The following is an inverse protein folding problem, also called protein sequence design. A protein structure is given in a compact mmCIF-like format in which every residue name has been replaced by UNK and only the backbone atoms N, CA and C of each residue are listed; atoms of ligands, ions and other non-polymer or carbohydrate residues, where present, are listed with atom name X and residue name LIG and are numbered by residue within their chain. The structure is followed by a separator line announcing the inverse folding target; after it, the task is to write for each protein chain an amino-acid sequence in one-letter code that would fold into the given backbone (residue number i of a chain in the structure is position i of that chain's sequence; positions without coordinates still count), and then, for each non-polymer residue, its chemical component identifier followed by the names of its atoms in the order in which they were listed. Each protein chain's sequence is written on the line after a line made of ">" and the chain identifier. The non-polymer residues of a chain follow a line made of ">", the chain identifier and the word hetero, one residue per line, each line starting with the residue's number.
data_IF_438065827095
#
_entry.id   IF_438065827095
#
_cell.length_a   1.000
_cell.length_b   1.000
_cell.length_c   1.000
_cell.angle_alpha   90.00
_cell.angle_beta   90.00
_cell.angle_gamma   90.00
#
_symmetry.space_group_name_H-M   'P 1'
#
loop_
_entity.id
_entity.type
_entity.pdbx_description
1 polymer ?
#
# COMPACT_ATOMS: atom_id res chain seq x y z
N UNK A 1 -56.82 37.55 8.20
CA UNK A 1 -58.28 37.04 7.52
C UNK A 1 -58.58 36.44 8.44
N UNK A 2 -58.69 35.26 8.73
CA UNK A 2 -59.75 34.44 9.98
C UNK A 2 -59.83 35.85 11.10
N UNK A 3 -59.15 36.63 11.37
CA UNK A 3 -59.37 37.89 12.41
C UNK A 3 -60.11 39.03 12.01
N UNK A 4 -60.65 38.90 10.47
CA UNK A 4 -62.26 39.73 9.85
C UNK A 4 -61.24 40.78 9.29
N UNK A 5 -59.34 40.50 8.69
CA UNK A 5 -59.61 41.88 8.00
C UNK A 5 -59.14 41.31 6.34
N UNK A 6 -59.68 42.64 5.76
CA UNK A 6 -59.78 42.40 4.29
C UNK A 6 -58.08 41.96 3.30
N UNK A 7 -58.43 41.18 2.37
CA UNK A 7 -57.02 40.99 1.52
C UNK A 7 -56.54 42.32 1.55
N UNK A 8 -56.96 43.17 0.85
CA UNK A 8 -56.39 44.60 0.98
C UNK A 8 -55.71 45.44 2.28
N UNK A 9 -56.85 45.04 2.94
CA UNK A 9 -55.83 45.47 4.73
C UNK A 9 -54.35 45.32 4.94
N UNK A 10 -54.71 43.56 4.56
CA UNK A 10 -53.45 43.03 5.47
C UNK A 10 -52.13 42.94 3.99
N UNK A 11 -52.73 43.09 3.12
CA UNK A 11 -51.60 43.82 1.79
C UNK A 11 -50.92 45.06 1.94
N UNK A 12 -51.72 46.19 2.19
CA UNK A 12 -50.94 47.42 2.49
C UNK A 12 -50.09 47.37 4.05
N UNK A 13 -50.63 46.72 5.11
CA UNK A 13 -49.93 46.69 6.30
C UNK A 13 -48.59 45.69 6.16
N UNK A 14 -48.37 44.35 5.31
CA UNK A 14 -47.28 43.68 5.09
C UNK A 14 -46.52 44.27 4.20
N UNK A 15 -47.02 45.20 3.39
CA UNK A 15 -46.26 45.36 1.69
C UNK A 15 -45.64 44.72 0.89
N UNK A 16 -46.72 43.75 0.69
CA UNK A 16 -46.72 42.90 -0.47
C UNK A 16 -48.21 42.95 -1.06
N UNK A 17 -47.89 42.33 -2.29
CA UNK A 17 -48.78 42.13 -3.71
C UNK A 17 -50.62 41.57 -2.89
N UNK A 18 -51.49 41.61 -3.35
CA UNK A 18 -53.32 41.47 -2.90
C UNK A 18 -52.87 39.76 -3.85
N UNK A 19 -52.01 39.87 -4.67
CA UNK A 19 -52.06 37.80 -5.52
C UNK A 19 -51.28 37.32 -4.21
N UNK A 20 -50.26 38.06 -3.86
CA UNK A 20 -49.74 36.97 -2.83
C UNK A 20 -49.80 36.63 -1.67
N UNK A 21 -51.06 37.56 -0.74
CA UNK A 21 -51.89 37.21 -0.06
C UNK A 21 -52.91 36.09 -0.35
N UNK A 22 -53.31 36.39 -1.46
CA UNK A 22 -54.32 35.03 -1.95
C UNK A 22 -53.69 33.99 -2.05
N UNK A 23 -52.67 33.87 -2.47
CA UNK A 23 -51.43 32.73 -2.98
C UNK A 23 -51.23 32.12 -1.55
N UNK A 24 -50.98 32.66 -0.61
CA UNK A 24 -50.75 32.26 0.94
C UNK A 24 -51.92 31.66 1.87
N UNK A 25 -52.96 32.52 1.17
CA UNK A 25 -54.55 31.57 1.84
C UNK A 25 -54.58 30.37 1.36
N UNK A 26 -54.71 30.70 0.08
CA UNK A 26 -54.91 29.13 -0.82
C UNK A 26 -53.83 27.96 -0.02
N UNK A 27 -52.16 28.15 -0.12
CA UNK A 27 -51.54 27.45 -0.25
C UNK A 27 -51.44 26.51 0.95
N UNK A 28 -52.79 26.65 2.44
CA UNK A 28 -52.81 26.43 3.59
C UNK A 28 -51.46 25.92 3.67
N UNK A 29 -50.34 26.27 3.83
CA UNK A 29 -48.95 26.20 4.44
C UNK A 29 -48.38 27.53 5.17
N UNK A 30 -47.92 27.44 6.06
CA UNK A 30 -47.79 28.30 6.97
C UNK A 30 -46.08 29.06 6.12
N UNK A 31 -45.30 28.22 5.50
CA UNK A 31 -43.87 28.54 4.75
C UNK A 31 -44.02 28.49 3.35
N UNK A 32 -43.98 29.28 2.04
CA UNK A 32 -43.72 29.18 1.38
C UNK A 32 -42.77 28.09 0.76
N UNK A 33 -42.78 26.89 -0.15
CA UNK A 33 -42.29 26.39 -0.77
C UNK A 33 -41.83 26.55 -2.14
N UNK A 34 -40.80 26.56 -2.32
CA UNK A 34 -39.91 26.76 -3.62
C UNK A 34 -39.95 25.72 -4.47
N UNK A 35 -40.64 25.66 -5.89
CA UNK A 35 -40.24 24.71 -6.43
C UNK A 35 -38.71 24.12 -6.54
N UNK A 36 -38.16 23.15 -6.18
CA UNK A 36 -36.85 22.64 -6.44
C UNK A 36 -36.10 23.15 -8.33
N UNK A 37 -35.40 24.20 -8.18
CA UNK A 37 -34.22 24.66 -9.69
C UNK A 37 -33.73 23.21 -10.05
N UNK A 38 -34.01 23.13 -11.34
CA UNK A 38 -33.33 21.81 -12.07
C UNK A 38 -32.14 22.13 -11.62
N UNK A 39 -31.40 20.49 -11.92
CA UNK A 39 -30.09 20.63 -11.34
C UNK A 39 -29.07 21.40 -12.50
N UNK A 40 -28.23 21.86 -12.31
CA UNK A 40 -27.44 22.66 -13.71
C UNK A 40 -26.75 21.33 -14.53
N UNK A 41 -26.43 21.43 -15.71
CA UNK A 41 -25.79 20.20 -16.07
C UNK A 41 -24.09 20.55 -15.56
N UNK A 42 -24.33 19.27 -15.16
CA UNK A 42 -21.98 18.99 -14.56
C UNK A 42 -21.30 18.50 -15.75
N UNK A 43 -20.25 18.91 -15.69
CA UNK A 43 -18.98 18.35 -16.24
C UNK A 43 -18.93 17.23 -16.25
N UNK A 44 -19.75 16.11 -15.47
CA UNK A 44 -19.05 14.72 -15.00
C UNK A 44 -20.47 14.21 -15.92
N UNK A 45 -21.24 14.79 -16.24
CA UNK A 45 -22.38 13.65 -16.74
C UNK A 45 -22.04 13.30 -18.03
N UNK A 46 -20.97 13.73 -18.90
CA UNK A 46 -20.48 12.38 -20.14
C UNK A 46 -19.71 11.79 -19.43
N UNK A 47 -19.24 11.53 -18.58
CA UNK A 47 -18.23 10.42 -17.76
C UNK A 47 -19.35 9.26 -16.68
N UNK A 48 -20.46 9.77 -16.45
CA UNK A 48 -21.56 8.97 -15.60
C UNK A 48 -21.52 7.56 -15.88
N UNK A 49 -21.78 7.24 -16.86
CA UNK A 49 -22.13 5.73 -17.69
C UNK A 49 -20.57 5.44 -17.48
N UNK A 50 -19.69 5.93 -17.71
CA UNK A 50 -18.12 4.85 -17.73
C UNK A 50 -18.06 4.99 -15.81
N UNK A 51 -17.90 5.65 -15.56
CA UNK A 51 -17.67 6.15 -14.07
C UNK A 51 -18.40 4.55 -13.36
N UNK A 52 -19.67 4.54 -13.73
CA UNK A 52 -21.22 3.51 -13.69
C UNK A 52 -20.34 2.10 -13.67
N UNK A 53 -20.16 2.26 -15.03
CA UNK A 53 -19.65 0.85 -15.38
C UNK A 53 -18.46 0.32 -14.80
N UNK A 54 -17.50 1.36 -14.77
CA UNK A 54 -16.25 0.73 -14.47
C UNK A 54 -15.62 0.56 -12.51
N UNK A 55 -16.86 1.13 -11.77
CA UNK A 55 -17.46 0.98 -10.57
C UNK A 55 -18.30 -0.94 -10.19
N UNK A 56 -18.96 -0.94 -11.56
CA UNK A 56 -20.21 -2.31 -11.87
C UNK A 56 -19.17 -3.33 -11.70
N UNK A 57 -17.92 -2.72 -12.60
CA UNK A 57 -16.71 -4.33 -13.46
C UNK A 57 -15.46 -4.62 -12.43
N UNK A 58 -15.38 -3.57 -11.23
CA UNK A 58 -14.44 -3.65 -9.94
C UNK A 58 -15.64 -4.73 -9.24
N UNK A 59 -16.64 -4.89 -9.03
CA UNK A 59 -17.59 -5.75 -7.50
C UNK A 59 -16.66 -6.87 -7.78
N UNK A 60 -16.51 -7.43 -6.66
CA UNK A 60 -16.99 -6.73 -5.29
C UNK A 60 -15.76 -6.03 -4.55
N UNK A 61 -14.97 -5.53 -5.91
CA UNK A 61 -13.52 -5.05 -4.89
C UNK A 61 -13.97 -2.94 -4.95
N UNK A 62 -13.75 -2.11 -4.77
CA UNK A 62 -13.50 -0.78 -4.31
C UNK A 62 -12.37 -0.44 -5.31
N UNK A 63 -12.38 0.93 -6.51
CA UNK A 63 -11.47 1.66 -7.39
C UNK A 63 -11.48 3.01 -6.62
N UNK A 64 -10.61 3.47 -5.85
CA UNK A 64 -10.50 5.01 -5.53
C UNK A 64 -10.62 5.58 -6.36
N UNK A 65 -11.53 7.07 -6.10
CA UNK A 65 -11.94 7.72 -6.58
C UNK A 65 -10.62 8.85 -7.91
N UNK A 66 -9.63 8.53 -7.14
CA UNK A 66 -8.20 9.32 -7.59
C UNK A 66 -7.94 8.29 -9.17
N UNK A 67 -7.86 7.03 -8.41
CA UNK A 67 -8.04 6.11 -9.86
C UNK A 67 -8.83 6.53 -11.24
N UNK A 68 -10.09 6.71 -10.71
CA UNK A 68 -11.89 7.09 -11.70
C UNK A 68 -11.41 8.13 -12.26
N UNK A 69 -10.74 9.59 -11.41
CA UNK A 69 -10.20 10.64 -11.76
C UNK A 69 -9.29 10.77 -12.80
N UNK A 70 -8.53 10.01 -12.97
CA UNK A 70 -7.08 9.85 -13.83
C UNK A 70 -7.65 9.00 -15.09
N UNK A 71 -8.35 8.26 -15.25
CA UNK A 71 -8.83 7.82 -16.46
C UNK A 71 -10.20 8.31 -17.29
N UNK A 72 -10.93 9.29 -16.37
CA UNK A 72 -11.94 10.24 -17.14
C UNK A 72 -11.26 11.19 -17.39
N UNK A 73 -9.71 12.05 -17.18
CA UNK A 73 -9.04 13.16 -17.80
C UNK A 73 -8.87 12.48 -18.71
N UNK A 74 -7.80 11.27 -19.13
CA UNK A 74 -7.52 10.67 -20.15
C UNK A 74 -8.29 11.10 -21.79
N UNK A 75 -9.76 10.90 -20.73
CA UNK A 75 -10.91 10.88 -21.94
C UNK A 75 -11.72 12.40 -22.25
N UNK A 76 -10.50 13.30 -21.40
CA UNK A 76 -11.13 14.65 -21.26
C UNK A 76 -11.71 15.54 -20.49
N UNK A 77 -12.14 14.89 -19.21
CA UNK A 77 -12.64 15.62 -18.05
C UNK A 77 -11.74 16.31 -17.52
N UNK A 78 -11.80 17.67 -17.18
CA UNK A 78 -11.38 19.02 -17.03
C UNK A 78 -12.33 19.28 -15.46
N UNK A 79 -12.74 18.51 -14.87
CA UNK A 79 -13.70 19.06 -13.40
C UNK A 79 -12.90 18.52 -12.47
N UNK A 80 -13.62 19.10 -11.29
CA UNK A 80 -12.59 18.75 -10.16
C UNK A 80 -12.82 17.35 -9.29
N UNK A 81 -11.97 17.21 -8.67
CA UNK A 81 -11.97 15.73 -7.89
C UNK A 81 -13.13 15.42 -7.17
N UNK A 82 -13.21 16.72 -6.44
CA UNK A 82 -14.65 16.65 -5.48
C UNK A 82 -15.55 16.45 -5.93
N UNK A 83 -16.10 16.65 -7.03
CA UNK A 83 -17.90 16.59 -8.27
C UNK A 83 -17.74 14.96 -7.83
N UNK A 84 -16.48 14.10 -8.64
CA UNK A 84 -16.25 13.10 -8.56
C UNK A 84 -16.67 12.26 -7.45
N UNK A 85 -15.77 12.38 -6.70
CA UNK A 85 -16.09 12.06 -4.87
C UNK A 85 -17.42 11.95 -4.27
N UNK A 86 -18.28 13.07 -4.72
CA UNK A 86 -19.49 12.97 -4.10
C UNK A 86 -20.45 12.50 -5.07
N UNK A 87 -20.27 12.48 -6.74
CA UNK A 87 -20.87 11.17 -6.91
C UNK A 87 -20.91 9.87 -6.75
N UNK A 88 -19.93 9.51 -6.52
CA UNK A 88 -19.05 7.84 -6.05
C UNK A 88 -20.08 8.16 -4.52
N UNK A 89 -19.68 8.67 -3.45
CA UNK A 89 -20.25 8.65 -2.33
C UNK A 89 -21.60 8.86 -2.35
N UNK A 90 -22.36 9.55 -3.41
CA UNK A 90 -24.00 8.75 -3.71
C UNK A 90 -24.76 7.59 -4.02
N UNK A 91 -23.60 6.81 -4.56
CA UNK A 91 -23.61 5.29 -5.11
C UNK A 91 -23.38 4.07 -4.25
N UNK A 92 -22.49 5.08 -3.30
CA UNK A 92 -21.89 3.98 -2.13
C UNK A 92 -22.25 4.26 -0.61
N UNK A 93 -22.84 3.49 0.27
CA UNK A 93 -23.26 3.48 1.69
C UNK A 93 -21.92 3.76 2.44
N UNK A 94 -22.08 5.10 3.18
CA UNK A 94 -20.33 4.71 4.31
C UNK A 94 -20.05 3.57 5.26
N UNK A 95 -18.85 3.65 5.37
CA UNK A 95 -18.41 2.98 6.65
C UNK A 95 -17.85 3.86 7.65
N UNK A 96 -17.64 3.86 9.04
CA UNK A 96 -17.21 4.83 10.10
C UNK A 96 -15.54 4.26 10.18
N UNK A 97 -14.31 5.73 10.37
CA UNK A 97 -13.14 5.38 10.35
C UNK A 97 -12.65 6.06 11.89
N UNK A 98 -11.76 5.68 12.66
CA UNK A 98 -11.19 6.01 13.92
C UNK A 98 -9.67 6.88 13.96
N UNK A 99 -9.39 7.83 14.21
CA UNK A 99 -8.20 8.69 14.43
C UNK A 99 -7.15 7.75 14.58
N UNK A 100 -5.97 8.21 13.99
CA UNK A 100 -4.41 7.32 13.68
C UNK A 100 -3.28 7.93 14.41
N UNK A 101 -2.65 7.89 15.50
CA UNK A 101 -1.57 8.96 16.22
C UNK A 101 -0.10 8.20 15.01
N UNK A 102 0.38 9.23 14.21
CA UNK A 102 1.63 8.81 13.08
C UNK A 102 3.10 9.50 13.93
N UNK A 103 4.08 8.46 13.44
CA UNK A 103 5.46 8.21 14.41
C UNK A 103 6.24 8.73 13.28
N UNK A 104 7.00 10.08 12.56
CA UNK A 104 7.69 10.03 11.83
C UNK A 104 9.34 9.56 12.49
N UNK A 105 9.93 9.38 11.04
CA UNK A 105 11.05 8.75 11.16
C UNK A 105 12.28 9.62 10.40
N UNK A 106 13.47 9.63 10.72
CA UNK A 106 14.77 10.13 10.81
C UNK A 106 14.68 9.59 9.07
N UNK A 107 15.51 10.53 8.18
CA UNK A 107 15.78 10.12 6.89
C UNK A 107 16.95 8.84 7.14
N UNK A 108 16.74 7.84 6.44
CA UNK A 108 17.81 6.84 6.12
C UNK A 108 17.20 5.85 7.21
N UNK A 109 16.32 5.86 8.17
CA UNK A 109 16.43 5.43 9.08
C UNK A 109 15.65 3.94 9.49
N UNK A 110 14.76 4.08 8.54
CA UNK A 110 13.70 3.08 8.72
C UNK A 110 13.07 2.73 7.22
N UNK A 111 12.83 1.46 6.95
CA UNK A 111 12.02 0.85 5.95
C UNK A 111 10.85 0.03 6.76
N UNK A 112 9.84 0.00 6.12
CA UNK A 112 8.65 -0.73 6.75
C UNK A 112 8.03 -2.02 5.62
N UNK A 113 8.06 -3.61 6.02
CA UNK A 113 7.85 -4.19 4.72
C UNK A 113 6.44 -5.28 5.13
N UNK A 114 6.44 -5.42 4.42
CA UNK A 114 4.24 -6.29 4.56
C UNK A 114 4.37 -7.09 2.97
N UNK A 115 3.76 -8.09 3.68
CA UNK A 115 3.41 -8.81 2.33
C UNK A 115 1.63 -8.46 2.24
N UNK A 116 1.04 -8.63 1.22
CA UNK A 116 -0.15 -8.89 0.44
C UNK A 116 -0.90 -9.76 -0.20
N UNK A 117 -1.83 -10.55 -0.60
CA UNK A 117 -1.80 -11.27 -1.02
C UNK A 117 -3.25 -11.16 -1.77
N UNK A 118 -2.58 -11.26 -3.46
CA UNK A 118 -3.77 -10.61 -4.27
C UNK A 118 -4.69 -11.63 -4.88
N UNK A 119 -4.35 -13.11 -4.95
CA UNK A 119 -5.01 -13.54 -5.82
C UNK A 119 -4.34 -15.24 -5.22
N UNK A 120 -5.51 -15.90 -4.29
CA UNK A 120 -5.49 -17.25 -4.29
C UNK A 120 -5.71 -18.01 -5.41
N UNK A 121 -5.30 -19.69 -4.77
CA UNK A 121 -5.77 -20.69 -5.61
C UNK A 121 -4.53 -21.28 -5.87
N UNK A 122 -4.63 -21.92 -7.08
CA UNK A 122 -3.81 -22.40 -8.25
C UNK A 122 -2.73 -21.76 -8.95
N UNK A 123 -2.93 -20.44 -9.12
CA UNK A 123 -1.84 -19.55 -9.28
C UNK A 123 -2.06 -18.28 -8.82
N UNK A 124 -1.56 -18.20 -7.40
CA UNK A 124 -1.29 -17.65 -5.94
C UNK A 124 -0.45 -15.79 -6.27
N UNK A 125 -0.80 -14.98 -6.23
CA UNK A 125 0.03 -13.40 -6.48
C UNK A 125 -0.21 -12.85 -5.70
N UNK A 126 1.23 -12.50 -4.81
CA UNK A 126 1.62 -12.09 -3.74
C UNK A 126 2.15 -11.14 -3.85
N UNK A 127 1.62 -9.71 -3.28
CA UNK A 127 2.94 -8.44 -3.51
C UNK A 127 3.65 -8.20 -2.06
N UNK A 128 4.98 -8.05 -2.45
CA UNK A 128 5.63 -7.29 -1.26
C UNK A 128 6.16 -5.93 -1.45
N UNK A 129 5.64 -5.36 -0.15
CA UNK A 129 5.86 -4.37 -0.27
C UNK A 129 6.48 -3.48 0.66
N UNK A 130 7.35 -2.48 0.14
CA UNK A 130 8.66 -2.18 1.62
C UNK A 130 8.12 -0.62 1.21
N UNK A 131 8.12 0.24 2.20
CA UNK A 131 7.78 1.57 2.02
C UNK A 131 9.14 2.26 3.04
N UNK A 132 9.56 3.76 2.83
CA UNK A 132 10.50 4.35 3.35
C UNK A 132 9.94 4.99 4.35
N UNK A 133 10.32 5.07 5.74
CA UNK A 133 9.56 5.67 7.08
C UNK A 133 9.55 6.83 6.90
N UNK A 134 10.60 7.93 5.82
CA UNK A 134 10.72 9.43 5.88
C UNK A 134 9.95 9.95 4.54
N UNK A 135 10.26 9.84 3.36
CA UNK A 135 9.92 10.20 2.23
C UNK A 135 8.50 8.97 2.12
N UNK A 136 8.07 8.22 2.64
CA UNK A 136 7.28 7.39 2.27
C UNK A 136 7.54 7.07 0.53
N UNK A 137 8.31 7.00 0.28
CA UNK A 137 8.70 6.20 -0.87
C UNK A 137 8.36 4.80 -0.94
N UNK A 138 7.60 4.43 -2.46
CA UNK A 138 7.23 3.47 -1.62
C UNK A 138 7.89 2.11 -3.22
N UNK A 139 8.01 0.96 -2.96
CA UNK A 139 7.93 -0.10 -3.82
C UNK A 139 7.03 -1.32 -3.54
N UNK A 140 7.05 -2.09 -4.84
CA UNK A 140 6.10 -3.40 -4.76
C UNK A 140 6.79 -4.14 -5.87
N UNK A 141 6.74 -5.02 -5.13
CA UNK A 141 7.31 -6.55 -6.46
C UNK A 141 6.04 -7.90 -5.95
N UNK A 142 5.58 -8.25 -7.04
CA UNK A 142 4.65 -9.46 -7.31
C UNK A 142 5.35 -10.43 -7.20
N UNK A 143 4.57 -11.40 -6.93
CA UNK A 143 5.73 -12.93 -6.74
C UNK A 143 4.49 -14.20 -6.62
N UNK A 144 4.77 -14.91 -6.78
CA UNK A 144 3.88 -16.40 -6.90
C UNK A 144 3.82 -17.04 -5.53
N UNK A 145 4.99 -17.06 -4.43
CA UNK A 145 5.28 -17.17 -3.49
C UNK A 145 5.75 -16.03 -2.45
N UNK A 146 5.58 -16.19 -0.80
CA UNK A 146 6.49 -15.29 0.01
C UNK A 146 7.40 -16.24 0.72
N UNK A 147 8.34 -17.25 0.15
CA UNK A 147 9.37 -18.09 0.47
C UNK A 147 10.59 -17.23 1.08
N UNK A 148 11.16 -17.54 2.34
CA UNK A 148 12.70 -16.60 2.47
C UNK A 148 13.27 -15.89 1.42
N UNK A 149 14.17 -17.21 0.12
CA UNK A 149 14.70 -16.74 -0.97
C UNK A 149 13.78 -15.40 -1.47
N UNK A 150 12.43 -15.54 -1.63
CA UNK A 150 11.66 -14.50 -2.29
C UNK A 150 11.69 -13.58 -1.18
N UNK A 151 11.71 -13.47 -0.42
CA UNK A 151 11.05 -12.66 0.80
C UNK A 151 13.03 -11.75 0.46
N UNK A 152 14.35 -12.14 0.50
CA UNK A 152 15.58 -11.72 0.45
C UNK A 152 15.84 -11.35 -0.86
N UNK A 153 15.44 -11.69 -2.49
CA UNK A 153 15.16 -11.26 -3.30
C UNK A 153 14.35 -9.52 -3.64
N UNK A 154 13.19 -10.15 -2.85
CA UNK A 154 12.70 -8.51 -2.80
C UNK A 154 13.04 -7.59 -1.87
N UNK A 155 13.94 -7.65 -1.22
CA UNK A 155 14.70 -6.38 -0.24
C UNK A 155 15.95 -6.28 -0.81
N UNK A 156 16.79 -7.06 -1.96
CA UNK A 156 17.67 -7.10 -2.64
C UNK A 156 17.42 -5.79 -3.79
N UNK A 157 16.02 -5.78 -4.43
CA UNK A 157 15.17 -5.10 -5.41
C UNK A 157 14.62 -3.89 -4.85
N UNK A 158 14.51 -3.90 -3.54
CA UNK A 158 13.86 -2.53 -3.04
C UNK A 158 15.00 -2.07 -2.90
N UNK A 159 16.47 -2.13 -1.85
CA UNK A 159 17.51 -1.55 -1.88
C UNK A 159 18.16 -0.88 -3.15
N UNK A 160 18.18 -1.65 -3.73
CA UNK A 160 18.75 -1.22 -5.27
C UNK A 160 17.88 0.13 -5.88
N UNK A 161 16.67 -0.33 -6.12
CA UNK A 161 15.22 0.87 -6.24
C UNK A 161 15.38 1.89 -5.54
N UNK A 162 15.37 1.45 -4.04
CA UNK A 162 15.94 3.28 -3.36
C UNK A 162 17.21 3.65 -3.54
N UNK A 163 17.88 2.97 -3.79
CA UNK A 163 19.65 3.63 -4.21
C UNK A 163 20.27 3.31 -2.84
N UNK A 164 20.16 2.73 -2.04
CA UNK A 164 20.50 2.14 -0.70
C UNK A 164 20.12 1.58 0.33
N UNK A 165 20.76 1.27 1.24
CA UNK A 165 20.42 0.20 2.61
C UNK A 165 19.32 1.28 3.86
N UNK A 166 18.35 0.88 4.31
CA UNK A 166 18.08 1.98 5.82
C UNK A 166 18.71 0.97 6.76
N UNK A 167 18.62 1.82 7.84
CA UNK A 167 19.75 1.77 9.31
C UNK A 167 18.69 0.14 9.83
N UNK A 168 17.41 0.37 9.43
CA UNK A 168 15.98 -0.31 10.10
C UNK A 168 15.26 -1.08 9.26
N UNK A 169 15.79 -2.62 9.46
CA UNK A 169 13.92 -2.59 8.86
C UNK A 169 12.82 -3.36 9.84
N UNK A 170 11.69 -2.43 9.66
CA UNK A 170 10.54 -3.34 10.58
C UNK A 170 9.83 -4.09 9.65
N UNK A 171 9.65 -5.67 10.47
CA UNK A 171 8.41 -6.62 9.80
C UNK A 171 7.85 -6.79 11.39
N UNK A 172 6.62 -7.32 10.07
CA UNK A 172 5.19 -8.03 11.33
C UNK A 172 6.33 -9.61 11.78
N UNK A 173 5.15 -10.39 12.30
CA UNK A 173 5.62 -11.51 13.07
C UNK A 173 5.45 -13.08 12.26
N UNK A 174 6.37 -12.47 11.09
CA UNK A 174 6.09 -13.32 9.82
C UNK A 174 6.72 -14.73 10.15
N UNK A 175 6.98 -15.93 10.07
CA UNK A 175 7.51 -17.15 10.38
C UNK A 175 8.87 -17.06 9.51
N UNK A 176 8.91 -16.64 8.69
CA UNK A 176 10.32 -16.23 7.31
C UNK A 176 11.68 -15.06 7.88
N UNK A 177 10.85 -14.48 8.95
CA UNK A 177 11.46 -13.65 9.67
C UNK A 177 11.83 -13.71 11.16
N UNK A 178 10.86 -14.15 12.19
CA UNK A 178 11.17 -14.71 13.34
C UNK A 178 10.45 -16.28 14.01
N UNK A 179 11.52 -16.49 14.20
CA UNK A 179 11.47 -18.26 14.94
C UNK A 179 10.52 -18.16 16.26
N UNK A 180 11.32 -17.40 17.00
CA UNK A 180 11.06 -17.01 18.34
C UNK A 180 10.64 -15.36 18.85
N UNK A 181 9.71 -14.65 19.24
CA UNK A 181 9.37 -13.54 19.87
C UNK A 181 10.12 -13.48 21.75
N UNK A 182 10.89 -12.71 21.95
CA UNK A 182 11.41 -12.35 23.22
C UNK A 182 12.29 -13.55 23.92
N UNK A 183 12.63 -14.49 23.18
CA UNK A 183 13.46 -15.26 23.39
C UNK A 183 14.47 -14.95 24.14
N UNK A 184 15.07 -14.09 24.45
CA UNK A 184 16.41 -13.98 25.61
C UNK A 184 15.57 -12.71 26.43
N UNK A 185 14.83 -11.41 26.35
CA UNK A 185 14.27 -10.80 26.92
C UNK A 185 13.28 -10.33 25.96
N UNK A 186 13.02 -9.51 26.89
CA UNK A 186 11.70 -8.53 26.21
C UNK A 186 12.06 -7.58 25.14
N UNK A 187 11.85 -7.46 23.87
CA UNK A 187 12.56 -6.89 22.64
C UNK A 187 13.68 -7.37 22.19
N UNK A 188 14.30 -9.04 23.11
CA UNK A 188 15.09 -9.71 22.19
C UNK A 188 14.60 -10.71 21.61
N UNK A 189 14.64 -11.08 20.36
CA UNK A 189 13.82 -11.46 19.48
C UNK A 189 14.59 -12.85 18.82
N UNK A 190 14.76 -14.01 18.36
CA UNK A 190 15.10 -15.14 17.92
C UNK A 190 14.79 -14.75 16.52
N UNK A 191 15.48 -13.92 15.61
CA UNK A 191 15.18 -14.10 14.05
C UNK A 191 15.54 -15.19 13.21
N UNK A 192 15.01 -15.45 12.14
CA UNK A 192 15.50 -16.17 11.06
C UNK A 192 17.13 -16.51 10.61
N UNK A 193 18.18 -17.51 11.00
CA UNK A 193 19.41 -17.16 10.70
C UNK A 193 19.67 -16.51 9.27
N UNK A 194 19.02 -16.79 8.65
CA UNK A 194 19.76 -16.46 7.23
C UNK A 194 18.91 -14.60 7.02
N UNK A 195 17.75 -14.35 7.93
CA UNK A 195 17.79 -13.04 7.60
C UNK A 195 18.24 -12.17 8.37
N UNK A 196 18.90 -12.68 10.10
CA UNK A 196 19.96 -11.97 10.57
C UNK A 196 21.00 -12.20 9.63
N UNK A 197 22.03 -13.26 8.94
CA UNK A 197 22.44 -13.14 8.57
C UNK A 197 22.76 -11.97 7.08
N UNK A 198 21.34 -12.09 6.47
CA UNK A 198 21.38 -11.13 5.44
C UNK A 198 21.50 -9.40 5.95
N UNK A 199 21.03 -9.10 6.74
CA UNK A 199 20.80 -7.62 7.96
C UNK A 199 22.14 -7.36 8.06
N UNK A 200 23.16 -8.95 8.27
CA UNK A 200 24.78 -8.52 8.68
C UNK A 200 25.55 -8.05 7.61
N UNK A 201 24.98 -8.63 5.90
CA UNK A 201 26.05 -8.58 5.23
C UNK A 201 25.14 -7.20 3.97
N UNK A 202 24.11 -6.51 4.35
CA UNK A 202 23.65 -5.87 4.03
C UNK A 202 23.74 -4.41 5.11
N UNK A 203 24.04 -4.65 6.10
CA UNK A 203 24.37 -3.44 7.05
C UNK A 203 22.93 -3.28 8.04
N UNK A 204 21.87 -3.58 7.44
CA UNK A 204 20.53 -2.91 8.93
C UNK A 204 20.22 -4.17 9.50
N UNK A 205 19.54 -3.72 10.33
CA UNK A 205 19.44 -4.38 11.67
C UNK A 205 17.66 -4.39 11.51
N UNK A 206 17.21 -6.11 11.74
CA UNK A 206 15.92 -6.17 11.68
C UNK A 206 15.23 -6.18 13.24
N UNK A 207 14.06 -5.09 13.06
CA UNK A 207 13.13 -4.76 14.05
C UNK A 207 11.81 -5.42 13.99
N UNK A 208 11.05 -5.97 15.07
CA UNK A 208 9.51 -6.37 14.72
C UNK A 208 8.88 -4.87 15.61
N UNK A 209 7.68 -5.32 14.93
CA UNK A 209 6.50 -4.37 15.43
C UNK A 209 6.33 -4.89 16.75
N UNK A 210 5.76 -4.12 17.81
CA UNK A 210 5.43 -4.18 18.90
C UNK A 210 4.11 -5.05 18.75
N UNK A 211 3.63 -5.85 19.38
CA UNK A 211 2.42 -6.65 19.82
C UNK A 211 1.21 -5.35 20.29
N UNK A 212 -0.03 -5.08 19.63
CA UNK A 212 -1.11 -4.61 19.86
C UNK A 212 -0.83 -3.46 19.51
N UNK A 213 0.42 -2.58 19.36
CA UNK A 213 0.14 -1.26 18.50
C UNK A 213 0.37 -1.41 16.77
N UNK A 214 -1.08 -1.67 16.45
CA UNK A 214 -1.44 -1.07 15.47
C UNK A 214 -0.27 0.06 14.35
N UNK A 215 -0.58 0.83 15.28
CA UNK A 215 -0.30 2.12 14.89
C UNK A 215 1.26 2.40 14.13
N UNK A 216 2.16 1.42 14.75
CA UNK A 216 3.69 1.22 14.42
C UNK A 216 3.93 1.07 12.71
N UNK A 217 2.74 -0.38 12.56
CA UNK A 217 2.92 -0.71 11.26
C UNK A 217 1.79 0.01 10.55
N UNK A 218 0.95 0.75 10.63
CA UNK A 218 0.64 1.68 10.07
C UNK A 218 0.74 2.28 8.72
N UNK A 219 2.25 2.26 8.33
CA UNK A 219 2.76 2.76 6.94
C UNK A 219 2.44 2.21 6.37
N UNK A 220 2.88 0.61 6.41
CA UNK A 220 3.33 -0.46 4.83
C UNK A 220 1.74 -0.75 4.99
N UNK A 221 0.83 -1.34 6.19
CA UNK A 221 -0.43 -1.40 5.71
C UNK A 221 -1.53 -1.11 5.02
N UNK A 222 -1.14 0.25 4.87
CA UNK A 222 -1.89 0.95 4.23
C UNK A 222 -1.76 1.15 2.44
N UNK A 223 -0.20 0.76 2.36
CA UNK A 223 0.64 0.92 1.31
C UNK A 223 0.22 -0.30 0.35
N UNK A 224 0.01 -1.34 1.24
CA UNK A 224 -0.70 -2.70 0.50
C UNK A 224 -1.98 -2.74 0.08
N UNK A 225 -2.94 -1.81 1.05
CA UNK A 225 -4.33 -1.45 0.51
C UNK A 225 -4.77 -0.45 -0.54
N UNK A 226 -2.97 0.48 -0.48
CA UNK A 226 -3.02 1.06 -1.70
C UNK A 226 -2.66 0.59 -3.13
N UNK A 227 -1.68 -0.38 -2.88
CA UNK A 227 -1.40 -1.49 -4.04
C UNK A 227 -2.26 -2.11 -4.87
N UNK A 228 -3.09 -2.71 -3.53
CA UNK A 228 -4.59 -3.31 -4.43
C UNK A 228 -5.36 -2.62 -4.84
N UNK A 229 -5.60 -1.66 -3.81
CA UNK A 229 -6.98 -1.05 -4.72
C UNK A 229 -6.45 0.30 -5.97
N UNK A 230 -5.53 0.71 -5.67
CA UNK A 230 -5.01 1.98 -6.93
C UNK A 230 -4.40 1.58 -8.07
N UNK A 231 -3.55 0.28 -7.92
CA UNK A 231 -2.65 -0.56 -9.05
C UNK A 231 -3.56 -1.67 -8.88
N UNK A 232 -3.68 -3.62 -8.03
CA UNK A 232 -4.01 -4.63 -8.94
C UNK A 232 -5.41 -4.28 -9.29
N UNK A 233 -6.41 -3.71 -8.83
CA UNK A 233 -8.12 -4.21 -8.99
C UNK A 233 -8.10 -3.14 -10.16
N UNK A 234 -8.01 -2.04 -10.16
CA UNK A 234 -7.87 -1.46 -12.07
C UNK A 234 -7.09 -2.12 -12.79
N UNK A 235 -5.83 -2.76 -12.68
CA UNK A 235 -5.14 -3.34 -13.46
C UNK A 235 -6.12 -4.73 -14.64
N UNK A 236 -6.45 -5.10 -13.27
CA UNK A 236 -7.43 -6.85 -13.20
C UNK A 236 -8.70 -6.67 -13.82
N UNK A 237 -9.50 -5.73 -13.52
CA UNK A 237 -10.55 -5.38 -13.86
C UNK A 237 -10.42 -4.27 -15.20
N UNK A 238 -9.30 -4.15 -15.93
CA UNK A 238 -9.27 -3.63 -17.46
C UNK A 238 -8.51 -4.74 -18.07
N UNK A 239 -8.15 -6.10 -17.53
CA UNK A 239 -7.57 -7.08 -18.60
C UNK A 239 -8.32 -7.98 -18.62
N UNK A 240 -9.24 -8.36 -17.77
CA UNK A 240 -9.92 -9.09 -17.61
C UNK A 240 -11.32 -9.30 -18.85
N UNK A 241 -11.61 -8.25 -19.59
CA UNK A 241 -12.80 -8.79 -20.40
C UNK A 241 -12.05 -8.84 -21.73
N UNK A 242 -10.40 -8.25 -21.90
CA UNK A 242 -9.59 -9.15 -22.89
C UNK A 242 -9.54 -10.68 -22.52
N UNK A 243 -9.64 -11.49 -21.69
CA UNK A 243 -9.59 -12.72 -21.37
C UNK A 243 -7.92 -12.95 -20.80
N UNK A 244 -7.40 -11.52 -20.25
CA UNK A 244 -5.93 -11.52 -19.87
C UNK A 244 -5.87 -11.63 -18.11
N UNK A 245 -5.07 -12.33 -18.01
CA UNK A 245 -4.71 -13.28 -16.38
C UNK A 245 -3.72 -12.15 -15.83
N UNK A 246 -3.53 -11.53 -14.74
CA UNK A 246 -2.58 -10.47 -14.47
C UNK A 246 -1.17 -11.83 -14.11
N UNK A 247 -0.61 -12.16 -14.36
CA UNK A 247 0.25 -13.03 -14.01
C UNK A 247 2.06 -12.09 -13.20
N UNK A 248 2.42 -13.03 -12.65
CA UNK A 248 3.87 -12.16 -12.00
C UNK A 248 4.16 -11.11 -12.89
N UNK A 249 4.70 -11.94 -14.12
CA UNK A 249 5.42 -10.61 -14.71
C UNK A 249 4.51 -9.56 -15.27
N UNK A 250 3.46 -9.92 -16.01
CA UNK A 250 2.75 -8.39 -16.36
C UNK A 250 2.38 -7.69 -14.77
N UNK A 251 2.20 -7.98 -14.10
CA UNK A 251 1.60 -7.39 -12.21
C UNK A 251 3.12 -6.34 -12.47
N UNK A 252 4.70 -6.71 -12.34
CA UNK A 252 5.70 -6.04 -11.94
C UNK A 252 5.90 -5.16 -12.62
N UNK A 253 5.76 -6.00 -14.75
CA UNK A 253 6.00 -4.40 -15.60
C UNK A 253 5.27 -3.56 -15.42
N UNK A 254 4.16 -3.49 -14.98
CA UNK A 254 2.99 -2.44 -14.87
C UNK A 254 3.23 -1.65 -13.46
N UNK A 255 3.20 -2.52 -12.39
CA UNK A 255 3.49 -1.80 -11.40
C UNK A 255 5.26 -1.21 -11.34
N UNK A 256 5.98 -1.21 -11.84
CA UNK A 256 7.42 -0.65 -11.94
C UNK A 256 6.67 0.92 -12.80
N UNK A 257 5.91 0.71 -13.62
CA UNK A 257 5.92 1.88 -14.54
C UNK A 257 4.58 2.70 -13.14
N UNK A 258 3.97 2.08 -12.69
CA UNK A 258 3.05 2.82 -11.47
C UNK A 258 3.46 3.06 -10.55
N UNK A 259 4.58 2.75 -10.27
CA UNK A 259 5.59 3.20 -9.32
C UNK A 259 5.78 4.90 -9.47
N UNK A 260 6.86 4.51 -10.59
CA UNK A 260 7.17 6.14 -11.29
C UNK A 260 6.32 6.95 -11.47
N UNK A 261 4.95 6.72 -12.15
CA UNK A 261 4.26 8.08 -12.49
C UNK A 261 3.16 8.40 -12.00
N UNK A 262 2.90 7.85 -10.83
CA UNK A 262 1.84 7.26 -9.72
C UNK A 262 1.84 7.42 -8.74
N UNK A 263 2.63 6.00 -8.19
CA UNK A 263 2.52 6.13 -6.39
C UNK A 263 3.65 7.27 -5.74
N UNK A 264 4.64 7.50 -6.47
CA UNK A 264 5.89 8.19 -5.64
C UNK A 264 5.62 9.33 -6.34
N UNK A 265 4.80 10.25 -7.09
CA UNK A 265 4.78 11.24 -8.05
C UNK A 265 3.66 11.72 -7.23
N UNK A 266 2.37 11.50 -6.53
CA UNK A 266 1.58 11.92 -5.56
C UNK A 266 1.88 12.48 -4.72
N UNK A 267 0.97 14.17 -4.27
CA UNK A 267 1.21 14.46 -3.06
C UNK A 267 0.85 13.87 -2.21
N UNK A 268 1.36 13.05 -1.49
CA UNK A 268 1.20 12.43 -0.17
C UNK A 268 0.70 13.28 1.39
N UNK A 269 -0.31 12.92 1.71
CA UNK A 269 -1.21 13.13 2.32
C UNK A 269 -0.92 14.22 3.81
N UNK A 270 0.00 13.00 4.06
CA UNK A 270 0.84 13.10 5.87
C UNK A 270 2.34 13.84 5.28
N UNK A 271 3.08 13.75 4.79
CA UNK A 271 4.14 15.02 4.19
C UNK A 271 3.70 16.09 3.48
N UNK A 272 2.67 16.21 3.32
CA UNK A 272 2.28 17.55 1.83
C UNK A 272 3.17 17.52 0.71
N UNK A 273 4.06 17.14 0.29
CA UNK A 273 4.79 16.62 -0.79
C UNK A 273 4.92 15.29 -1.63
N UNK A 274 5.64 15.02 -2.42
CA UNK A 274 5.74 13.78 -3.30
C UNK A 274 6.36 13.12 -2.86
N UNK A 275 6.43 11.68 -2.30
CA UNK A 275 7.27 11.10 -1.54
C UNK A 275 8.93 10.94 -2.76
N UNK A 276 8.91 10.94 -3.84
CA UNK A 276 9.91 11.68 -4.86
C UNK A 276 11.05 12.70 -4.48
N UNK A 277 10.64 13.83 -4.17
CA UNK A 277 11.11 14.88 -3.80
C UNK A 277 11.65 15.00 -2.88
N UNK A 278 11.21 14.14 -1.40
CA UNK A 278 11.69 13.94 -0.29
C UNK A 278 12.86 12.63 0.15
N UNK A 279 12.25 11.80 -1.10
CA UNK A 279 13.53 10.46 -1.37
C UNK A 279 15.06 11.09 -1.52
N UNK A 280 15.58 12.50 -2.11
CA UNK A 280 16.72 12.74 -2.59
C UNK A 280 17.45 13.30 -1.44
N UNK A 281 16.32 13.50 -0.01
CA UNK A 281 17.14 14.16 1.04
C UNK A 281 17.33 12.40 1.91
N UNK A 282 16.62 11.57 2.02
CA UNK A 282 16.45 10.35 2.65
C UNK A 282 17.51 9.43 2.16
N UNK A 283 17.52 9.51 0.71
CA UNK A 283 18.79 8.96 0.23
C UNK A 283 20.32 8.82 0.16
N UNK A 284 20.15 10.31 1.09
CA UNK A 284 21.72 10.85 1.42
C UNK A 284 22.27 9.97 3.03
N UNK A 285 21.11 10.10 3.58
CA UNK A 285 21.29 9.01 4.89
C UNK A 285 21.10 7.68 5.04
N UNK A 286 21.07 7.14 3.87
CA UNK A 286 21.06 5.80 3.39
C UNK A 286 22.32 4.98 3.68
N UNK A 287 22.59 3.84 3.85
CA UNK A 287 23.81 2.86 3.57
C UNK A 287 23.85 2.60 2.40
N UNK A 288 25.02 2.59 2.38
CA UNK A 288 25.49 2.44 0.68
C UNK A 288 25.43 0.75 0.28
N UNK A 289 24.74 0.53 -0.97
CA UNK A 289 24.56 -1.03 -1.01
C UNK A 289 26.27 -1.46 -1.02
N UNK A 290 26.45 -2.85 -0.57
CA UNK A 290 27.92 -3.44 -0.61
C UNK A 290 27.16 -4.02 -2.50
N UNK A 291 28.94 -3.88 -2.49
CA UNK A 291 28.63 -3.94 -3.67
C UNK A 291 28.64 -5.98 -4.04
N UNK A 292 27.87 -6.05 -5.30
CA UNK A 292 27.93 -7.50 -5.49
C UNK A 292 28.96 -8.07 -5.48
N UNK A 293 28.98 -9.00 -4.51
CA UNK A 293 29.80 -10.21 -4.61
C UNK A 293 29.45 -10.65 -6.26
N UNK A 294 31.04 -10.49 -6.74
CA UNK A 294 31.73 -11.41 -7.88
C UNK A 294 31.30 -13.01 -7.81
N UNK A 295 30.30 -13.87 -8.15
CA UNK A 295 30.39 -15.21 -7.99
C UNK A 295 31.97 -15.19 -8.95
N UNK A 296 32.62 -15.80 -8.22
CA UNK A 296 34.38 -16.24 -8.35
C UNK A 296 33.76 -17.66 -8.39
N UNK A 297 33.48 -17.93 -10.02
CA UNK A 297 33.44 -19.61 -10.45
C UNK A 297 34.78 -20.03 -10.03
N UNK A 298 34.90 -20.31 -8.78
CA UNK A 298 36.08 -21.35 -8.41
C UNK A 298 35.86 -22.38 -9.10
N UNK A 299 36.79 -22.24 -10.34
CA UNK A 299 37.14 -23.84 -10.89
C UNK A 299 37.24 -24.51 -10.49
N UNK A 300 37.11 -25.01 -9.81
CA UNK A 300 37.53 -25.99 -8.98
C UNK A 300 37.94 -27.08 -9.45
N UNK A 301 39.84 -27.17 -9.99
CA UNK A 301 40.29 -27.94 -10.21
C UNK A 301 39.86 -29.06 -10.16
N UNK A 302 39.02 -30.26 -10.94
CA UNK A 302 39.21 -31.57 -9.99
C UNK A 302 39.92 -32.34 -10.22
N UNK A 303 41.48 -32.13 -10.26
CA UNK A 303 42.47 -32.71 -10.64
C UNK A 303 43.23 -32.15 -8.98
N UNK A 304 43.11 -30.99 -8.07
CA UNK A 304 43.14 -31.26 -6.68
C UNK A 304 42.27 -31.60 -5.88
N UNK A 305 41.33 -32.31 -6.38
CA UNK A 305 40.04 -33.35 -5.44
C UNK A 305 40.66 -34.62 -4.98
N UNK A 306 41.68 -34.77 -5.48
CA UNK A 306 42.74 -36.10 -5.28
C UNK A 306 42.71 -35.94 -4.05
N UNK A 307 42.39 -35.22 -2.50
CA UNK A 307 42.55 -35.94 -1.50
C UNK A 307 41.97 -37.45 -1.37
N UNK A 308 43.06 -38.48 -1.26
CA UNK A 308 43.41 -39.45 -1.00
C UNK A 308 42.50 -39.56 -0.02
N UNK A 309 41.34 -40.33 0.24
CA UNK A 309 39.79 -40.63 1.37
C UNK A 309 40.37 -40.92 2.29
N UNK A 310 41.10 -40.78 3.35
CA UNK A 310 41.93 -41.38 4.43
C UNK A 310 40.68 -40.82 5.61
N UNK A 311 40.06 -41.99 5.70
CA UNK A 311 38.70 -41.40 6.78
C UNK A 311 39.31 -40.95 7.80
N UNK A 312 38.86 -39.36 8.19
CA UNK A 312 39.17 -38.80 8.84
C UNK A 312 38.62 -39.12 10.39
N UNK A 313 38.42 -40.55 10.72
CA UNK A 313 37.97 -41.47 11.87
C UNK A 313 39.17 -41.91 12.04
N UNK A 314 39.70 -42.28 13.18
CA UNK A 314 41.09 -42.62 13.66
C UNK A 314 40.52 -44.04 14.20
N UNK A 315 41.11 -44.95 13.72
CA UNK A 315 40.83 -46.34 14.27
C UNK A 315 40.43 -46.92 15.26
N UNK A 316 39.26 -47.11 15.76
CA UNK A 316 39.04 -47.53 16.92
C UNK A 316 39.77 -47.72 17.70
N UNK A 317 40.74 -48.82 17.60
CA UNK A 317 42.03 -48.96 17.90
C UNK A 317 42.64 -47.94 18.77
N UNK A 318 42.91 -46.38 18.56
CA UNK A 318 43.35 -45.58 19.17
C UNK A 318 42.07 -44.98 20.45
N UNK A 319 41.04 -45.30 20.13
CA UNK A 319 40.60 -45.20 21.23
C UNK A 319 40.47 -46.88 22.66
N UNK A 320 40.87 -47.34 22.19
CA UNK A 320 41.58 -48.63 23.27
C UNK A 320 42.95 -48.33 23.94
N UNK A 321 43.78 -47.43 23.46
CA UNK A 321 45.06 -47.03 24.47
C UNK A 321 44.26 -46.09 25.37
N UNK A 322 43.01 -45.26 25.16
CA UNK A 322 42.79 -44.38 26.27
C UNK A 322 41.89 -45.22 27.44
N UNK A 323 41.57 -46.13 27.01
CA UNK A 323 40.84 -46.93 27.83
C UNK A 323 41.63 -48.21 28.88
N UNK A 324 42.28 -48.39 28.49
CA UNK A 324 43.64 -48.94 29.17
C UNK A 324 44.34 -48.24 30.46
N UNK A 325 44.11 -46.73 30.11
CA UNK A 325 45.28 -46.08 31.13
C UNK A 325 44.80 -45.62 32.59
N UNK A 326 43.83 -46.28 32.70
CA UNK A 326 42.11 -45.51 33.76
C UNK A 326 42.22 -46.93 34.51
N UNK A 327 43.22 -48.08 34.91
CA UNK A 327 43.14 -48.94 36.02
C UNK A 327 43.97 -48.48 36.72
#
# INVERSE_FOLDING_TARGET
>A
HKRGMSIRAIARELGISRNTVRSHLKAKSEKPQYSPRPAPSSLLDEYRDYISKRISDAHPYKIPATVIAREIMELGYRGGLTILREFIRKQTLPAQAEPVVRFETEPGRQMQVDWGTMRNGKSPLHVFVAVLGYSRMLYIEFTDNMRYDTLEACHRNAFSFFGGVPQEVLYDNMKTVVLQRDAYQTGQHRFHPSLWQFGKEMGFSPRLCRPFRAQTKGKVERMVQYARNSFYIPLMTRLRPMGITVDVETANRYGLRWLYDVANQRKHETIQTRPCDRWVEEQQSMLALPPEKKQYDVQVDESLMTFDRQPLHHPLSIYDTFCRGAA
#
